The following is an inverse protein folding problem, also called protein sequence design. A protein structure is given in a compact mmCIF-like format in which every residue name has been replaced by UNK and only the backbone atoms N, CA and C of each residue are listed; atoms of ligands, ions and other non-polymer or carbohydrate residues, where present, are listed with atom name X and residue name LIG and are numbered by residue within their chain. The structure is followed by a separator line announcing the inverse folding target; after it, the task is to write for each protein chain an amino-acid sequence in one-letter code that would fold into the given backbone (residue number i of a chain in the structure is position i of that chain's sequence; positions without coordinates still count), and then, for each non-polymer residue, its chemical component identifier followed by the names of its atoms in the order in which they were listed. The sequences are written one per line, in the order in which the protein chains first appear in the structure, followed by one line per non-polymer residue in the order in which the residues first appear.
data_IF_097586722054
#
_entry.id   IF_097586722054
#
_cell.length_a   1.000
_cell.length_b   1.000
_cell.length_c   1.000
_cell.angle_alpha   90.00
_cell.angle_beta   90.00
_cell.angle_gamma   90.00
#
_symmetry.space_group_name_H-M   'P 1'
#
loop_
_entity.id
_entity.type
_entity.pdbx_description
1 polymer ?
#
# COMPACT_ATOMS: atom_id res chain seq x y z
N UNK A 1 79.85 29.56 27.21
CA UNK A 1 78.81 29.26 27.60
C UNK A 1 77.81 29.25 26.84
N UNK A 2 77.33 28.25 26.30
CA UNK A 2 76.06 28.24 25.76
C UNK A 2 75.08 28.66 25.95
N UNK A 3 74.25 29.92 25.40
CA UNK A 3 72.91 29.98 25.31
C UNK A 3 71.52 29.13 24.77
N UNK A 4 70.54 28.88 25.83
CA UNK A 4 69.87 27.85 25.11
C UNK A 4 68.42 28.37 24.52
N UNK A 5 68.09 28.63 23.95
CA UNK A 5 66.85 28.80 22.82
C UNK A 5 65.52 27.94 22.96
N UNK A 6 64.64 28.19 23.72
CA UNK A 6 63.55 27.80 23.95
C UNK A 6 62.26 27.95 22.96
N UNK A 7 62.08 26.99 22.31
CA UNK A 7 61.18 26.96 21.48
C UNK A 7 59.68 27.10 22.07
N UNK A 8 58.51 27.83 21.99
CA UNK A 8 57.12 27.86 22.08
C UNK A 8 56.51 27.36 21.01
N UNK A 9 55.48 26.28 21.26
CA UNK A 9 54.62 26.04 20.34
C UNK A 9 53.38 26.82 20.67
N UNK A 10 52.84 27.30 20.07
CA UNK A 10 51.13 27.72 20.06
C UNK A 10 50.63 26.52 19.20
N UNK A 11 49.74 25.65 20.25
CA UNK A 11 48.41 25.12 19.26
C UNK A 11 47.00 25.60 19.65
N UNK A 12 46.90 26.18 18.16
CA UNK A 12 46.02 27.17 17.38
C UNK A 12 44.36 26.07 17.59
N UNK A 13 43.33 25.69 19.06
CA UNK A 13 42.29 24.84 18.03
C UNK A 13 41.01 25.56 17.23
N UNK A 14 40.68 24.55 16.32
CA UNK A 14 39.96 25.26 15.31
C UNK A 14 38.90 23.99 15.70
N UNK A 15 37.52 24.45 16.15
CA UNK A 15 36.86 23.75 16.19
C UNK A 15 35.80 23.87 15.20
N UNK A 16 35.92 23.19 14.45
CA UNK A 16 35.13 22.11 12.91
C UNK A 16 33.56 21.87 13.99
N UNK A 17 32.51 23.01 13.57
CA UNK A 17 31.16 22.94 13.22
C UNK A 17 31.18 21.50 12.70
N UNK A 18 30.59 20.45 12.96
CA UNK A 18 29.46 19.61 12.65
C UNK A 18 27.95 20.22 11.71
N UNK A 19 28.18 20.19 10.78
CA UNK A 19 26.64 20.29 10.25
C UNK A 19 25.99 19.27 9.75
N UNK A 20 25.46 18.13 10.40
CA UNK A 20 24.60 16.93 10.32
C UNK A 20 23.73 17.53 8.99
N UNK A 21 23.98 17.58 7.58
CA UNK A 21 23.05 17.28 6.70
C UNK A 21 21.99 15.95 6.74
N UNK A 22 21.11 16.39 7.67
CA UNK A 22 19.98 15.36 7.44
C UNK A 22 19.56 15.19 5.78
N UNK A 23 20.01 14.42 5.12
CA UNK A 23 19.58 14.05 3.62
C UNK A 23 18.33 13.48 4.00
N UNK A 24 17.48 14.10 3.40
CA UNK A 24 15.99 12.97 3.05
C UNK A 24 16.22 12.50 2.04
N UNK A 25 16.22 11.13 3.12
CA UNK A 25 16.38 9.28 1.85
C UNK A 25 15.10 9.69 0.89
N UNK A 26 15.60 9.42 -0.81
CA UNK A 26 14.41 9.38 -1.51
C UNK A 26 13.89 8.39 -1.13
N UNK A 27 12.34 8.76 -0.69
CA UNK A 27 11.26 7.87 -0.75
C UNK A 27 11.02 7.14 -2.26
N UNK A 28 11.54 5.84 -2.55
CA UNK A 28 11.28 5.16 -3.63
C UNK A 28 9.93 5.16 -3.88
N UNK A 29 9.30 5.87 -5.17
CA UNK A 29 7.53 5.78 -5.33
C UNK A 29 7.80 4.39 -5.40
N UNK A 30 7.12 3.96 -4.32
CA UNK A 30 5.83 2.42 -4.51
C UNK A 30 5.10 2.96 -5.85
N UNK A 31 5.14 1.75 -6.86
CA UNK A 31 4.23 1.85 -8.07
C UNK A 31 3.23 0.58 -7.40
N UNK A 32 2.28 0.38 -8.24
CA UNK A 32 0.82 -0.61 -7.86
C UNK A 32 1.61 -1.63 -8.79
N UNK A 33 1.97 -2.75 -8.71
CA UNK A 33 2.07 -4.09 -8.90
C UNK A 33 1.32 -5.25 -8.68
N UNK A 34 0.56 -6.52 -9.49
CA UNK A 34 -0.05 -7.44 -9.18
C UNK A 34 0.83 -8.28 -8.57
N UNK A 35 0.29 -8.85 -7.66
CA UNK A 35 1.15 -10.55 -7.08
C UNK A 35 0.99 -12.02 -7.73
N UNK A 36 2.29 -12.47 -8.14
CA UNK A 36 2.09 -13.61 -8.97
C UNK A 36 1.37 -14.73 -8.36
N UNK A 37 0.15 -14.55 -7.89
CA UNK A 37 0.12 -15.87 -6.96
C UNK A 37 -1.43 -16.62 -7.49
N UNK A 38 -1.69 -16.10 -9.01
CA UNK A 38 -3.05 -16.65 -9.50
C UNK A 38 -3.98 -15.98 -9.47
N UNK A 39 -4.36 -14.90 -8.41
CA UNK A 39 -5.41 -14.07 -8.06
C UNK A 39 -5.92 -13.45 -9.16
N UNK A 40 -5.10 -13.54 -10.38
CA UNK A 40 -5.28 -12.70 -12.29
C UNK A 40 -5.18 -11.15 -11.84
N UNK A 41 -4.96 -10.66 -11.09
CA UNK A 41 -4.87 -8.88 -10.66
C UNK A 41 -4.63 -8.89 -11.99
N UNK A 42 -4.84 -7.34 -12.82
CA UNK A 42 -3.95 -6.88 -14.04
C UNK A 42 -4.21 -5.10 -13.53
N UNK A 43 -3.00 -4.92 -13.83
CA UNK A 43 -2.87 -3.03 -13.70
C UNK A 43 -2.21 -3.16 -14.76
N UNK A 44 -2.97 -1.88 -15.80
CA UNK A 44 -2.19 -1.23 -16.87
C UNK A 44 -2.20 0.00 -16.09
N UNK A 45 -1.03 0.31 -17.17
CA UNK A 45 -0.64 1.72 -16.81
C UNK A 45 -0.39 2.55 -18.32
N UNK A 46 -1.13 3.93 -17.73
CA UNK A 46 -1.48 4.88 -18.68
C UNK A 46 -1.30 6.21 -18.04
N UNK A 47 0.23 6.82 -18.60
CA UNK A 47 0.58 7.84 -17.61
C UNK A 47 0.54 7.81 -16.12
N UNK A 48 -0.13 8.26 -15.28
CA UNK A 48 -0.06 8.20 -14.03
C UNK A 48 -1.30 7.96 -13.53
N UNK A 49 -1.69 7.40 -14.27
CA UNK A 49 -2.97 6.23 -14.01
C UNK A 49 -2.82 4.86 -14.15
N UNK A 50 -3.47 4.20 -13.36
CA UNK A 50 -3.45 2.73 -12.51
C UNK A 50 -4.82 1.80 -12.75
N UNK A 51 -5.19 1.86 -14.11
CA UNK A 51 -6.32 0.36 -14.09
C UNK A 51 -6.41 -0.45 -13.80
N UNK A 52 -7.07 -1.02 -12.64
CA UNK A 52 -7.33 -2.35 -11.99
C UNK A 52 -8.27 -3.23 -12.32
N UNK A 53 -7.66 -4.07 -12.84
CA UNK A 53 -8.89 -5.02 -13.76
C UNK A 53 -8.88 -6.79 -13.58
N UNK A 54 -9.69 -7.32 -14.01
CA UNK A 54 -9.01 -8.68 -13.54
C UNK A 54 -10.07 -9.23 -12.40
N UNK A 55 -9.05 -10.07 -11.57
CA UNK A 55 -9.04 -10.34 -10.03
C UNK A 55 -9.90 -11.82 -9.98
N UNK A 56 -10.41 -12.22 -8.99
CA UNK A 56 -11.00 -13.56 -8.86
C UNK A 56 -12.41 -13.38 -7.96
N UNK A 57 -13.49 -13.96 -9.17
CA UNK A 57 -15.02 -13.48 -8.08
C UNK A 57 -15.46 -14.74 -7.13
N UNK A 58 -15.73 -14.74 -6.48
CA UNK A 58 -16.90 -15.20 -5.19
C UNK A 58 -17.55 -15.87 -6.27
N UNK A 59 -17.87 -17.07 -5.68
CA UNK A 59 -19.32 -17.87 -6.34
C UNK A 59 -20.96 -17.44 -6.97
N UNK A 60 -20.83 -16.73 -6.24
CA UNK A 60 -22.06 -15.49 -6.14
C UNK A 60 -21.87 -14.00 -7.14
N UNK A 61 -20.75 -13.85 -7.78
CA UNK A 61 -20.22 -13.12 -8.18
C UNK A 61 -20.06 -11.88 -7.88
N UNK A 62 -20.46 -11.61 -5.79
CA UNK A 62 -21.04 -10.17 -5.46
C UNK A 62 -19.55 -9.72 -5.01
N UNK A 63 -18.46 -10.73 -4.89
CA UNK A 63 -17.72 -10.21 -4.26
C UNK A 63 -16.15 -10.23 -5.19
N UNK A 64 -14.96 -9.29 -5.38
CA UNK A 64 -13.96 -9.46 -6.56
C UNK A 64 -13.04 -9.47 -5.72
N UNK A 65 -11.99 -9.96 -5.93
CA UNK A 65 -10.82 -10.40 -5.14
C UNK A 65 -9.26 -9.62 -5.70
N UNK A 66 -8.57 -8.86 -5.29
CA UNK A 66 -7.27 -8.26 -5.92
C UNK A 66 -6.24 -8.70 -5.16
N UNK A 67 -4.72 -9.27 -5.76
CA UNK A 67 -3.62 -8.95 -4.63
C UNK A 67 -2.84 -8.72 -5.68
N UNK A 68 -1.91 -7.71 -4.80
CA UNK A 68 -0.41 -6.40 -5.34
C UNK A 68 0.83 -7.33 -4.43
N UNK A 69 1.66 -7.34 -5.01
CA UNK A 69 2.71 -6.94 -4.42
C UNK A 69 3.02 -5.83 -3.50
N UNK A 70 2.80 -4.68 -4.52
CA UNK A 70 3.24 -3.52 -3.66
C UNK A 70 1.98 -2.71 -4.42
N UNK A 71 1.57 -1.77 -3.38
CA UNK A 71 0.58 -0.86 -3.52
C UNK A 71 0.82 1.02 -3.22
N UNK A 72 1.19 1.61 -3.96
CA UNK A 72 1.76 3.01 -3.26
C UNK A 72 1.26 4.10 -4.69
N UNK A 73 1.19 5.10 -3.74
CA UNK A 73 0.76 6.49 -4.95
C UNK A 73 0.79 7.39 -4.86
N UNK A 74 2.00 8.23 -5.44
CA UNK A 74 2.70 9.45 -5.87
C UNK A 74 1.30 10.45 -6.03
N UNK A 75 1.52 11.93 -5.13
CA UNK A 75 0.52 12.92 -5.50
C UNK A 75 -0.18 13.54 -6.61
N UNK A 76 0.51 12.73 -7.65
CA UNK A 76 -0.48 12.81 -9.35
C UNK A 76 -0.89 11.72 -9.63
N UNK A 77 -0.59 10.31 -8.94
CA UNK A 77 -0.87 9.34 -9.60
C UNK A 77 -2.25 8.95 -9.18
N UNK A 78 -2.80 7.73 -9.67
CA UNK A 78 -4.70 7.32 -9.46
C UNK A 78 -4.98 5.82 -9.41
N UNK A 79 -5.37 5.47 -8.92
CA UNK A 79 -5.69 3.89 -8.46
C UNK A 79 -7.23 4.03 -9.16
N UNK A 80 -7.15 3.41 -10.12
CA UNK A 80 -8.65 3.04 -10.64
C UNK A 80 -9.11 1.58 -10.73
N UNK A 81 -10.33 0.72 -9.54
CA UNK A 81 -10.56 -0.47 -9.59
C UNK A 81 -12.01 0.13 -10.77
N UNK A 82 -11.49 -1.09 -11.70
CA UNK A 82 -13.32 -1.12 -12.49
C UNK A 82 -13.68 -2.11 -11.72
N UNK A 83 -14.99 -1.41 -11.47
CA UNK A 83 -15.69 -2.58 -10.86
C UNK A 83 -17.13 -2.91 -11.73
N UNK A 84 -18.12 -3.60 -11.59
CA UNK A 84 -19.71 -3.45 -12.36
C UNK A 84 -20.93 -3.45 -10.86
N UNK A 85 -21.59 -3.35 -11.66
CA UNK A 85 -23.09 -2.72 -11.25
C UNK A 85 -23.86 -4.48 -10.31
N UNK A 86 -22.93 -5.37 -10.53
CA UNK A 86 -23.31 -6.68 -9.58
C UNK A 86 -22.15 -6.89 -8.51
N UNK A 87 -21.60 -5.90 -8.15
CA UNK A 87 -20.45 -6.25 -7.26
C UNK A 87 -20.55 -5.01 -5.92
N UNK A 88 -20.98 -6.21 -5.08
CA UNK A 88 -21.08 -5.56 -3.83
C UNK A 88 -19.78 -5.06 -2.79
N UNK A 89 -18.79 -5.61 -3.09
CA UNK A 89 -17.20 -5.50 -2.49
C UNK A 89 -16.25 -6.09 -3.29
N UNK A 90 -15.35 -4.83 -3.45
CA UNK A 90 -13.91 -5.19 -4.13
C UNK A 90 -12.94 -5.44 -3.14
N UNK A 91 -11.93 -6.70 -2.66
CA UNK A 91 -11.29 -6.49 -1.83
C UNK A 91 -9.63 -6.38 -2.40
N UNK A 92 -8.73 -5.90 -2.34
CA UNK A 92 -7.51 -5.99 -2.06
C UNK A 92 -6.66 -5.88 -1.38
N UNK A 93 -5.23 -6.89 -1.13
CA UNK A 93 -4.84 -6.99 -0.23
C UNK A 93 -2.81 -6.91 -0.72
N UNK A 94 -2.24 -6.52 -0.04
CA UNK A 94 -1.20 -6.32 -0.26
C UNK A 94 0.22 -7.61 0.27
N UNK A 95 0.99 -8.03 -0.08
CA UNK A 95 1.31 -9.00 -0.34
C UNK A 95 3.03 -9.09 0.03
N UNK A 96 3.62 -8.19 -0.61
CA UNK A 96 5.07 -8.17 -0.75
C UNK A 96 5.29 -7.81 0.53
N UNK A 97 4.69 -7.54 1.91
CA UNK A 97 5.81 -7.24 3.15
C UNK A 97 6.35 -5.38 3.18
N UNK A 98 5.64 -4.62 2.37
CA UNK A 98 6.10 -3.23 2.62
C UNK A 98 4.91 -2.32 3.08
N UNK A 99 4.76 -0.99 3.50
CA UNK A 99 4.00 -0.48 4.06
C UNK A 99 3.38 0.22 2.65
N UNK A 100 2.28 0.52 2.65
CA UNK A 100 1.53 0.96 1.39
C UNK A 100 1.87 2.86 1.83
N UNK A 101 2.49 3.50 0.83
CA UNK A 101 2.29 4.89 0.49
C UNK A 101 0.90 5.80 -0.37
N UNK A 102 0.36 5.78 0.23
CA UNK A 102 -0.75 6.67 -0.72
C UNK A 102 -0.96 8.04 -0.39
N UNK A 103 0.04 8.93 -1.18
CA UNK A 103 -0.32 10.25 -1.54
C UNK A 103 -1.00 10.48 -2.82
N UNK A 104 -1.54 9.93 -3.25
CA UNK A 104 -2.25 9.86 -4.66
C UNK A 104 -4.16 10.04 -4.34
N UNK A 105 -4.93 9.75 -5.47
CA UNK A 105 -6.43 9.18 -5.66
C UNK A 105 -6.16 7.71 -6.30
N UNK A 106 -6.87 7.54 -5.18
CA UNK A 106 -7.56 5.81 -5.02
C UNK A 106 -9.44 5.76 -5.61
N UNK A 107 -9.73 5.12 -6.53
CA UNK A 107 -10.88 5.15 -7.25
C UNK A 107 -11.72 4.24 -7.28
N UNK A 108 -12.75 4.50 -7.50
CA UNK A 108 -13.89 2.64 -7.87
C UNK A 108 -14.38 3.68 -8.92
N UNK A 109 -14.71 2.91 -9.83
CA UNK A 109 -15.94 2.99 -11.12
C UNK A 109 -16.47 1.94 -11.64
N UNK A 110 -17.70 2.14 -12.36
CA UNK A 110 -17.99 0.93 -12.88
C UNK A 110 -19.33 0.06 -11.86
N UNK A 111 -19.39 0.63 -10.70
CA UNK A 111 -20.48 0.30 -9.70
C UNK A 111 -20.45 1.08 -8.48
N UNK A 112 -20.99 0.36 -7.75
CA UNK A 112 -20.84 1.19 -6.17
C UNK A 112 -20.48 0.19 -4.91
N UNK A 113 -19.72 -0.70 -5.41
CA UNK A 113 -19.19 -1.62 -5.16
C UNK A 113 -18.28 -0.78 -3.40
N UNK A 114 -18.15 -1.49 -2.13
CA UNK A 114 -17.38 -0.81 -1.42
C UNK A 114 -15.79 -1.49 -1.67
N UNK A 115 -14.80 -0.99 -0.91
CA UNK A 115 -13.40 -0.86 -1.64
C UNK A 115 -12.89 -1.30 -0.01
N UNK A 116 -11.84 -2.59 -0.21
CA UNK A 116 -11.34 -3.09 1.25
C UNK A 116 -10.00 -3.06 0.56
N UNK A 117 -8.89 -2.49 1.48
CA UNK A 117 -7.86 -2.90 1.15
C UNK A 117 -6.57 -3.11 2.51
N UNK A 118 -6.16 -4.58 2.40
CA UNK A 118 -5.58 -5.11 3.96
C UNK A 118 -4.13 -4.97 3.35
N UNK A 119 -2.94 -4.22 4.16
CA UNK A 119 -1.83 -4.16 4.22
C UNK A 119 -1.30 -4.99 6.03
N UNK A 120 -0.43 -5.75 6.10
CA UNK A 120 -0.38 -5.96 7.47
C UNK A 120 0.90 -5.31 7.93
N UNK A 121 1.46 -4.88 6.78
CA UNK A 121 2.47 -3.95 6.74
C UNK A 121 2.46 -2.20 6.92
N UNK A 122 0.79 -2.30 7.04
CA UNK A 122 0.30 -0.91 7.09
C UNK A 122 0.03 0.64 6.13
N UNK A 123 -0.83 1.27 6.54
CA UNK A 123 -0.79 2.49 5.07
C UNK A 123 -0.42 3.60 6.09
N UNK A 124 0.30 4.22 4.69
CA UNK A 124 0.49 5.81 5.60
C UNK A 124 -0.38 6.48 3.70
N UNK A 125 -0.98 7.40 4.71
CA UNK A 125 -2.00 8.31 3.79
C UNK A 125 -1.15 9.77 4.08
N UNK A 126 -0.73 10.41 2.63
CA UNK A 126 0.45 11.20 2.36
C UNK A 126 -0.91 12.61 2.17
N UNK A 127 -0.41 13.85 1.81
CA UNK A 127 -1.28 15.22 2.45
C UNK A 127 -1.95 15.57 1.16
N UNK A 128 -2.03 14.45 0.30
CA UNK A 128 -2.48 14.49 -1.23
C UNK A 128 -3.81 13.34 -1.41
N UNK A 129 -3.37 12.67 -0.17
CA UNK A 129 -4.45 11.09 -0.62
C UNK A 129 -5.49 11.97 -0.83
N UNK A 130 -6.13 11.68 -1.89
CA UNK A 130 -7.86 11.29 -2.10
C UNK A 130 -8.96 10.15 -2.33
N UNK A 131 -10.02 10.04 -1.82
CA UNK A 131 -10.90 8.98 -1.97
C UNK A 131 -11.90 9.46 -2.67
N UNK A 132 -12.00 8.64 -4.47
CA UNK A 132 -13.44 8.86 -4.84
C UNK A 132 -13.76 7.23 -4.74
N UNK A 133 -14.72 6.99 -3.74
CA UNK A 133 -15.22 5.26 -4.09
C UNK A 133 -16.85 6.00 -3.20
N UNK A 134 -17.66 5.19 -4.58
CA UNK A 134 -19.43 5.34 -4.00
C UNK A 134 -19.71 4.45 -3.12
N UNK A 135 -19.13 3.40 -2.37
CA UNK A 135 -19.56 2.87 -1.54
C UNK A 135 -18.56 3.12 0.09
N UNK A 136 -18.53 2.49 0.75
CA UNK A 136 -17.58 2.18 2.42
C UNK A 136 -16.28 1.81 1.60
N UNK A 137 -15.58 2.43 2.35
CA UNK A 137 -13.50 2.49 2.52
C UNK A 137 -13.28 2.24 3.37
N UNK A 138 -12.27 0.76 3.58
CA UNK A 138 -11.88 0.67 4.39
C UNK A 138 -10.32 0.07 4.47
N UNK A 139 -9.57 0.37 4.82
CA UNK A 139 -8.34 0.06 4.69
C UNK A 139 -7.38 -0.75 5.98
N UNK A 140 -7.04 -1.87 6.25
CA UNK A 140 -7.10 -2.47 7.55
C UNK A 140 -5.44 -2.89 7.27
N UNK A 141 -4.61 -3.10 8.59
CA UNK A 141 -3.43 -3.51 9.04
C UNK A 141 -4.01 -4.92 9.71
N UNK A 142 -5.14 -5.63 9.56
CA UNK A 142 -5.90 -7.25 9.66
C UNK A 142 -4.64 -8.23 8.60
N UNK A 143 -4.46 -9.20 9.04
CA UNK A 143 -3.90 -10.44 8.44
C UNK A 143 -5.01 -10.87 7.78
N UNK A 144 -6.57 -11.03 7.80
CA UNK A 144 -7.43 -11.42 7.47
C UNK A 144 -8.63 -10.72 7.62
N UNK A 145 -9.94 -10.80 7.25
CA UNK A 145 -10.84 -10.30 6.97
C UNK A 145 -11.95 -11.82 7.05
N UNK A 146 -12.75 -11.54 7.76
CA UNK A 146 -13.71 -12.50 8.11
C UNK A 146 -15.39 -12.17 6.69
N UNK A 147 -15.25 -13.53 5.89
CA UNK A 147 -17.05 -12.90 5.19
C UNK A 147 -17.57 -14.27 6.07
N UNK A 148 -19.04 -14.09 5.27
CA UNK A 148 -19.88 -15.08 5.51
C UNK A 148 -19.34 -16.44 5.93
N UNK A 149 -20.52 -17.08 7.07
CA UNK A 149 -20.55 -18.49 7.59
C UNK A 149 -18.52 -18.99 7.62
N UNK A 150 -17.98 -17.78 8.21
CA UNK A 150 -16.80 -18.31 8.97
C UNK A 150 -15.30 -18.36 8.05
N UNK A 151 -16.02 -17.96 6.69
CA UNK A 151 -14.55 -18.20 5.89
C UNK A 151 -13.58 -16.63 6.08
N UNK A 152 -12.60 -17.14 5.70
CA UNK A 152 -11.55 -16.07 5.72
C UNK A 152 -10.26 -15.27 4.38
N UNK A 153 -10.47 -14.17 4.16
CA UNK A 153 -9.59 -13.71 3.14
C UNK A 153 -8.72 -13.21 3.61
N UNK A 154 -7.41 -14.19 3.48
CA UNK A 154 -6.14 -13.99 4.30
C UNK A 154 -5.44 -13.08 3.32
N UNK A 155 -4.88 -12.27 3.70
CA UNK A 155 -3.61 -11.39 3.26
C UNK A 155 -2.26 -12.04 2.93
N UNK A 156 -1.64 -13.25 3.99
CA UNK A 156 -0.68 -13.49 3.45
C UNK A 156 -1.04 -14.87 2.87
N UNK A 157 -2.25 -15.75 3.27
CA UNK A 157 -2.32 -16.91 2.84
C UNK A 157 -2.81 -17.54 1.89
N UNK A 158 -3.01 -18.53 1.24
CA UNK A 158 -4.17 -19.03 -0.31
C UNK A 158 -5.53 -18.65 0.08
N UNK A 159 -6.28 -18.42 -0.87
CA UNK A 159 -7.18 -18.22 -0.22
C UNK A 159 -8.41 -18.78 -1.92
N UNK A 160 -9.32 -19.15 -1.24
CA UNK A 160 -10.54 -20.32 -1.87
C UNK A 160 -11.10 -18.92 -2.01
N UNK A 161 -11.43 -18.26 -3.36
CA UNK A 161 -12.32 -17.32 -3.68
C UNK A 161 -13.44 -17.39 -3.65
N UNK A 162 -13.93 -18.87 -4.41
CA UNK A 162 -15.54 -19.44 -4.59
C UNK A 162 -16.57 -19.84 -3.40
N UNK A 163 -15.60 -19.34 -2.02
CA UNK A 163 -16.66 -19.44 -1.01
C UNK A 163 -16.11 -18.13 -0.26
N UNK A 164 -15.44 -17.06 -0.53
CA UNK A 164 -15.32 -16.09 0.16
C UNK A 164 -16.95 -14.59 -0.47
N UNK A 165 -18.30 -15.34 -0.12
CA UNK A 165 -19.52 -15.24 -0.42
C UNK A 165 -19.62 -13.68 0.92
N UNK A 166 -20.89 -12.83 0.44
CA UNK A 166 -21.60 -12.17 1.60
C UNK A 166 -20.21 -11.36 1.97
N UNK A 167 -20.98 -10.18 2.93
CA UNK A 167 -19.95 -9.12 3.25
C UNK A 167 -18.69 -9.55 4.47
N UNK A 168 -17.99 -8.32 4.04
CA UNK A 168 -17.16 -8.48 5.69
C UNK A 168 -17.49 -8.39 6.51
N UNK A 169 -17.11 -9.17 7.93
CA UNK A 169 -17.90 -8.89 9.14
C UNK A 169 -16.62 -9.22 10.67
N UNK A 170 -15.66 -8.90 10.03
CA UNK A 170 -14.36 -9.43 11.13
C UNK A 170 -13.07 -9.10 10.68
N UNK A 171 -12.06 -9.26 11.46
CA UNK A 171 -10.35 -8.52 11.66
C UNK A 171 -10.39 -9.51 12.35
N UNK A 172 -8.43 -10.14 11.85
CA UNK A 172 -7.90 -10.50 12.47
C UNK A 172 -6.44 -9.90 12.11
N UNK A 173 -5.45 -9.97 13.36
CA UNK A 173 -4.22 -9.22 13.61
C UNK A 173 -3.28 -10.35 14.12
N UNK A 174 -2.91 -11.10 13.84
CA UNK A 174 -1.96 -12.00 14.39
C UNK A 174 -0.31 -11.40 13.99
#
# INVERSE_FOLDING_TARGET
MGSRTGKRWVFGAVAASLLAFLGELPAAAQSISPAPDGTGTIVTIDGNQFYIEGGSLSADGANLFHSFEQFGLTQEQVATFLANPQLRNVLGRIVGGDPSFIDGLIQLTGGDANLWLLNPSGFVFGTNARLNVPGDFTATTATAVELAEGHWFDALGSNDYATLIGDPVGFAFD
#
